data_IF_851270815731
#
_entry.id   IF_851270815731
#
_cell.length_a   1.000
_cell.length_b   1.000
_cell.length_c   1.000
_cell.angle_alpha   90.00
_cell.angle_beta   90.00
_cell.angle_gamma   90.00
#
_symmetry.space_group_name_H-M   'P 1'
#
loop_
_entity.id
_entity.type
_entity.pdbx_description
1 polymer ?
#
# COMPACT_ATOMS: atom_id res chain seq x y z
N UNK A 1 8.89 -4.47 -1.66
CA UNK A 1 8.81 -5.49 -2.98
C UNK A 1 8.02 -4.93 -4.05
N UNK A 2 9.37 -4.75 -4.84
CA UNK A 2 8.86 -3.89 -6.03
C UNK A 2 8.66 -5.49 -7.29
N UNK A 3 6.92 -5.20 -8.19
CA UNK A 3 7.47 -6.33 -9.37
C UNK A 3 6.29 -7.03 -9.00
N UNK A 4 5.88 -8.24 -9.37
CA UNK A 4 5.00 -9.40 -9.38
C UNK A 4 4.67 -10.05 -8.13
N UNK A 5 5.74 -9.92 -7.16
CA UNK A 5 5.70 -10.92 -6.25
C UNK A 5 4.66 -9.72 -4.54
N UNK A 6 5.08 -8.34 -5.14
CA UNK A 6 4.28 -7.48 -4.23
C UNK A 6 2.53 -7.38 -4.17
N UNK A 7 2.27 -8.57 -5.95
CA UNK A 7 0.66 -8.63 -5.67
C UNK A 7 0.25 -9.46 -5.16
N UNK A 8 1.18 -10.04 -4.13
CA UNK A 8 0.92 -11.73 -3.29
C UNK A 8 0.64 -11.86 -1.96
N UNK A 9 0.14 -11.89 -1.36
CA UNK A 9 0.22 -11.73 0.07
C UNK A 9 0.77 -13.01 0.87
N UNK A 10 2.01 -12.80 0.76
CA UNK A 10 3.16 -13.80 0.90
C UNK A 10 4.03 -13.54 2.39
N UNK A 11 4.30 -14.66 2.42
CA UNK A 11 5.00 -14.45 4.46
C UNK A 11 6.63 -13.89 4.15
N UNK A 12 7.15 -13.63 2.67
CA UNK A 12 8.25 -12.66 2.97
C UNK A 12 8.02 -11.62 3.05
N UNK A 13 7.64 -10.55 4.12
CA UNK A 13 7.06 -9.49 4.37
C UNK A 13 8.08 -8.98 5.15
N UNK A 14 9.23 -8.48 4.80
CA UNK A 14 10.64 -8.17 5.71
C UNK A 14 10.32 -6.84 5.58
N UNK A 15 10.06 -6.06 3.83
CA UNK A 15 10.09 -5.28 3.67
C UNK A 15 9.06 -3.97 4.79
N UNK A 16 7.79 -5.15 4.51
CA UNK A 16 6.75 -4.12 5.38
C UNK A 16 7.23 -4.50 6.87
N UNK A 17 7.38 -4.92 7.45
CA UNK A 17 8.09 -5.27 8.73
C UNK A 17 8.76 -3.91 9.41
N UNK A 18 9.89 -3.95 8.02
CA UNK A 18 10.73 -2.38 8.22
C UNK A 18 9.60 -0.87 8.32
N UNK A 19 8.98 -1.27 7.08
CA UNK A 19 8.24 0.32 6.94
C UNK A 19 7.50 0.40 7.85
N UNK A 20 6.35 -0.34 8.48
CA UNK A 20 5.52 -0.66 9.91
C UNK A 20 6.59 -0.56 11.06
N UNK A 21 7.73 -0.65 11.14
CA UNK A 21 8.84 -0.72 12.50
C UNK A 21 9.29 0.94 12.26
N UNK A 22 9.36 1.83 10.91
CA UNK A 22 10.26 2.98 10.51
C UNK A 22 8.78 3.98 11.29
N UNK A 23 7.23 3.58 10.86
CA UNK A 23 6.26 4.16 10.93
C UNK A 23 6.36 4.52 12.91
N UNK A 24 5.93 3.57 13.49
CA UNK A 24 6.69 3.18 14.67
C UNK A 24 7.53 3.75 15.93
N UNK A 25 8.47 4.10 15.46
CA UNK A 25 10.02 4.74 15.48
C UNK A 25 9.26 6.34 15.47
N UNK A 26 8.51 6.64 14.92
CA UNK A 26 8.20 7.87 14.37
C UNK A 26 7.22 8.41 15.59
N UNK A 27 6.06 7.36 16.17
CA UNK A 27 5.22 7.50 16.83
C UNK A 27 3.86 7.51 15.41
N UNK A 28 3.75 7.02 14.43
CA UNK A 28 3.17 7.31 13.37
C UNK A 28 2.31 5.86 13.30
N UNK A 29 1.08 5.88 13.06
CA UNK A 29 0.43 4.39 12.68
C UNK A 29 0.78 3.22 11.88
N UNK A 30 0.80 4.54 10.15
CA UNK A 30 1.31 3.47 9.32
C UNK A 30 2.26 4.34 8.50
N UNK A 31 2.97 3.97 7.84
CA UNK A 31 4.06 3.72 6.69
C UNK A 31 3.02 4.32 5.26
N UNK A 32 3.52 5.20 4.56
CA UNK A 32 3.38 5.18 3.38
C UNK A 32 4.13 4.73 2.21
N UNK A 33 4.15 3.81 1.18
CA UNK A 33 4.87 3.07 0.61
C UNK A 33 4.59 3.95 -0.67
N UNK A 34 5.76 4.46 -1.46
CA UNK A 34 6.21 4.94 -2.58
C UNK A 34 6.93 4.03 -3.74
N UNK A 35 6.82 4.05 -5.11
CA UNK A 35 7.39 3.86 -5.95
C UNK A 35 8.76 4.82 -6.54
N UNK A 36 9.44 4.45 -7.28
CA UNK A 36 10.84 4.99 -7.68
C UNK A 36 10.59 6.65 -7.96
N UNK A 37 9.29 6.99 -8.66
CA UNK A 37 9.03 7.72 -9.39
C UNK A 37 7.70 8.84 -8.67
N UNK A 38 7.75 8.23 -7.01
CA UNK A 38 7.42 8.89 -6.05
C UNK A 38 5.76 8.72 -5.83
N UNK A 39 5.06 7.53 -7.18
CA UNK A 39 3.59 7.90 -6.95
C UNK A 39 3.32 6.74 -5.17
N UNK A 40 2.18 7.40 -4.86
CA UNK A 40 1.64 6.27 -3.79
C UNK A 40 1.38 5.14 -4.52
N UNK A 41 1.70 3.83 -3.27
CA UNK A 41 1.41 2.62 -3.11
C UNK A 41 0.25 1.95 -2.49
N UNK A 42 0.59 2.25 -1.34
CA UNK A 42 0.12 0.97 -0.26
C UNK A 42 0.58 1.65 1.12
N UNK A 43 -0.42 1.75 2.18
CA UNK A 43 0.36 1.45 3.22
C UNK A 43 1.23 0.09 3.61
N UNK A 44 2.05 0.12 4.75
CA UNK A 44 2.81 -1.15 5.27
C UNK A 44 2.14 -2.17 5.19
N UNK A 45 0.90 -2.11 6.01
CA UNK A 45 -0.26 -3.03 6.68
C UNK A 45 -1.36 -3.14 6.13
N UNK A 46 -1.55 -2.24 4.90
CA UNK A 46 -2.96 -1.23 4.08
C UNK A 46 -2.85 -0.88 2.75
N UNK A 47 -4.19 -1.01 2.18
CA UNK A 47 -4.38 -0.45 1.31
C UNK A 47 -4.54 1.16 1.32
N UNK A 48 -4.24 2.00 0.21
CA UNK A 48 -4.95 3.18 0.73
C UNK A 48 -5.56 3.65 -0.74
N UNK A 49 -6.41 5.17 0.08
CA UNK A 49 -7.15 5.46 -0.57
C UNK A 49 -7.23 6.67 0.23
N UNK A 50 -7.86 8.12 -1.32
CA UNK A 50 -8.15 8.60 -0.84
C UNK A 50 -9.14 9.70 -1.38
N UNK A 51 -9.99 10.26 -1.05
CA UNK A 51 -11.28 11.47 -0.93
C UNK A 51 -11.14 12.14 -1.69
N UNK A 52 -11.39 12.53 -3.31
CA UNK A 52 -10.94 13.82 -3.78
C UNK A 52 -12.53 13.97 -4.64
N UNK A 53 -13.13 15.21 -4.32
CA UNK A 53 -13.76 15.54 -5.30
C UNK A 53 -15.23 14.67 -4.98
N UNK A 54 -15.76 14.06 -3.60
CA UNK A 54 -16.69 13.38 -4.20
C UNK A 54 -16.67 11.47 -4.66
N UNK A 55 -15.43 11.33 -4.80
CA UNK A 55 -14.42 10.26 -5.51
C UNK A 55 -13.43 9.59 -4.56
N UNK A 56 -13.30 8.32 -4.39
CA UNK A 56 -12.30 7.44 -4.07
C UNK A 56 -11.86 7.31 -4.76
N UNK A 57 -10.07 7.24 -4.84
CA UNK A 57 -9.03 7.07 -5.63
C UNK A 57 -8.28 6.72 -4.80
N UNK A 58 -7.54 5.51 -5.67
CA UNK A 58 -6.33 4.36 -5.30
C UNK A 58 -5.51 4.14 -6.54
N UNK A 59 -4.07 4.11 -6.20
CA UNK A 59 -3.18 3.55 -6.68
C UNK A 59 -3.37 2.44 -7.32
N UNK A 60 -3.06 2.10 -9.28
CA UNK A 60 -3.67 0.92 -9.93
C UNK A 60 -2.47 -0.16 -9.71
N UNK A 61 -3.05 -1.69 -9.62
CA UNK A 61 -2.65 -2.44 -9.35
C UNK A 61 -1.10 -3.19 -9.97
N UNK A 62 -1.01 -2.18 -11.14
CA UNK A 62 -0.11 -3.25 -12.06
C UNK A 62 1.33 -2.21 -11.55
N UNK A 63 1.33 -0.99 -10.79
CA UNK A 63 2.19 -0.34 -10.14
C UNK A 63 2.76 -1.25 -9.03
N UNK A 64 2.42 -2.56 -8.69
CA UNK A 64 3.63 -3.52 -8.12
C UNK A 64 2.79 -3.38 -6.70
N UNK A 65 1.13 -3.27 -6.03
CA UNK A 65 0.83 -3.27 -4.81
C UNK A 65 -0.49 -4.67 -4.71
N UNK A 66 -0.90 -4.65 -3.50
CA UNK A 66 -1.37 -5.86 -2.90
C UNK A 66 -2.51 -5.44 -3.30
N UNK A 67 -3.58 -6.73 -4.44
CA UNK A 67 -4.96 -6.34 -4.68
C UNK A 67 -5.57 -6.76 -3.41
N UNK A 68 -5.51 -6.10 -2.34
CA UNK A 68 -6.27 -6.24 -1.20
C UNK A 68 -7.92 -6.61 -1.56
N UNK A 69 -8.48 -7.75 -0.61
CA UNK A 69 -9.92 -8.05 -0.47
C UNK A 69 -11.10 -6.58 -1.09
N UNK A 70 -10.77 -6.09 0.50
CA UNK A 70 -11.55 -4.77 0.74
C UNK A 70 -11.96 -3.85 -0.69
N UNK A 71 -10.42 -3.70 -1.20
CA UNK A 71 -10.10 -3.16 -2.71
C UNK A 71 -10.78 -3.30 -3.68
N UNK A 72 -11.33 -4.37 -3.42
CA UNK A 72 -12.05 -5.05 -4.63
C UNK A 72 -13.00 -5.55 -4.73
N UNK A 73 -14.06 -5.07 -3.36
CA UNK A 73 -14.98 -4.89 -3.45
C UNK A 73 -15.75 -3.89 -2.91
N UNK A 74 -14.87 -2.73 -2.84
CA UNK A 74 -15.71 -1.34 -2.77
C UNK A 74 -15.74 -0.88 -4.13
N UNK A 75 -16.99 -0.58 -4.39
CA UNK A 75 -17.16 0.25 -5.47
C UNK A 75 -16.57 1.78 -5.28
N UNK A 76 -15.50 1.82 -6.11
CA UNK A 76 -14.74 2.84 -6.53
C UNK A 76 -14.82 3.36 -7.35
#
# INVERSE_FOLDING_TARGET
MTGRMARMKLISYVENLLARGYARERGTFEALLVDREGNLLEGATSNLFLLKGGSLITSPVDLGLLPGVTRAEGDL
#
